data_IF_047915651511
#
_entry.id   IF_047915651511
#
_cell.length_a   1.000
_cell.length_b   1.000
_cell.length_c   1.000
_cell.angle_alpha   90.00
_cell.angle_beta   90.00
_cell.angle_gamma   90.00
#
_symmetry.space_group_name_H-M   'P 1'
#
loop_
_entity.id
_entity.type
_entity.pdbx_description
1 polymer ?
#
# COMPACT_ATOMS: atom_id res chain seq x y z
N UNK A 1 41.12 26.87 -26.49
CA UNK A 1 40.78 25.29 -26.67
C UNK A 1 40.01 25.37 -24.69
N UNK A 2 38.72 25.85 -25.23
CA UNK A 2 37.87 25.96 -24.11
C UNK A 2 37.12 24.88 -23.37
N UNK A 3 37.51 24.39 -21.98
CA UNK A 3 36.87 23.49 -21.50
C UNK A 3 35.21 23.68 -21.26
N UNK A 4 34.89 22.59 -21.51
CA UNK A 4 33.24 23.00 -21.65
C UNK A 4 32.47 22.38 -20.17
N UNK A 5 32.28 23.28 -19.38
CA UNK A 5 31.47 23.57 -18.27
C UNK A 5 30.34 22.61 -18.47
N UNK A 6 30.47 21.37 -17.55
CA UNK A 6 29.14 20.25 -17.06
C UNK A 6 28.94 20.90 -16.10
N UNK A 7 27.40 21.26 -16.69
CA UNK A 7 26.26 21.95 -15.28
C UNK A 7 26.42 20.83 -14.14
N UNK A 8 26.81 21.09 -12.75
CA UNK A 8 26.49 20.22 -12.00
C UNK A 8 24.97 19.70 -11.08
N UNK A 9 23.97 20.18 -11.79
CA UNK A 9 22.82 20.05 -11.14
C UNK A 9 22.09 19.16 -11.95
N UNK A 10 22.52 18.16 -13.19
CA UNK A 10 21.45 17.46 -14.00
C UNK A 10 21.65 15.95 -13.54
N UNK A 11 23.08 15.76 -13.16
CA UNK A 11 23.99 14.41 -13.02
C UNK A 11 23.78 13.32 -12.03
N UNK A 12 23.67 13.89 -10.67
CA UNK A 12 23.84 12.79 -9.56
C UNK A 12 22.10 12.37 -9.43
N UNK A 13 20.93 12.99 -9.81
CA UNK A 13 19.92 12.17 -9.31
C UNK A 13 19.25 10.97 -10.57
N UNK A 14 19.79 10.94 -11.57
CA UNK A 14 19.82 9.53 -12.34
C UNK A 14 20.45 8.52 -12.48
N UNK A 15 21.77 8.93 -11.84
CA UNK A 15 22.85 8.05 -11.46
C UNK A 15 22.67 7.26 -10.20
N UNK A 16 22.20 7.53 -9.15
CA UNK A 16 21.40 6.72 -7.86
C UNK A 16 20.19 5.68 -8.06
N UNK A 17 19.58 6.65 -9.10
CA UNK A 17 18.17 5.07 -9.42
C UNK A 17 18.58 3.85 -10.05
N UNK A 18 19.74 4.21 -10.95
CA UNK A 18 20.15 2.90 -12.04
C UNK A 18 20.85 2.21 -11.27
N UNK A 19 21.80 2.77 -10.14
CA UNK A 19 22.77 1.85 -9.54
C UNK A 19 21.85 1.12 -8.56
N UNK A 20 20.70 1.83 -7.85
CA UNK A 20 19.58 0.77 -6.94
C UNK A 20 19.33 -0.28 -7.75
N UNK A 21 18.91 0.08 -8.55
CA UNK A 21 17.97 -0.62 -9.76
C UNK A 21 19.04 -1.98 -10.34
N UNK A 22 20.51 -1.67 -10.26
CA UNK A 22 21.24 -2.53 -10.55
C UNK A 22 21.81 -3.55 -9.30
N UNK A 23 21.85 -2.81 -7.86
CA UNK A 23 21.95 -3.90 -7.08
C UNK A 23 20.74 -4.31 -6.77
N UNK A 24 19.99 -3.91 -7.11
CA UNK A 24 18.39 -5.39 -6.67
C UNK A 24 18.44 -6.27 -7.61
N UNK A 25 19.05 -6.14 -8.93
CA UNK A 25 18.85 -6.90 -9.86
C UNK A 25 19.28 -8.37 -9.71
N UNK A 26 18.06 -9.14 -9.36
CA UNK A 26 18.51 -10.47 -9.28
C UNK A 26 18.92 -11.16 -10.45
N UNK A 27 20.54 -11.47 -10.68
CA UNK A 27 20.69 -11.93 -11.61
C UNK A 27 20.30 -13.47 -11.99
N UNK A 28 19.39 -14.16 -11.55
CA UNK A 28 19.16 -15.40 -11.34
C UNK A 28 17.97 -15.36 -11.07
N UNK A 29 16.72 -15.70 -12.43
CA UNK A 29 15.06 -16.52 -11.90
C UNK A 29 14.84 -17.20 -11.26
N UNK A 30 14.48 -17.39 -10.19
CA UNK A 30 13.89 -18.81 -10.11
C UNK A 30 12.42 -19.25 -10.64
N UNK A 31 12.37 -20.65 -11.05
CA UNK A 31 10.60 -20.96 -11.76
C UNK A 31 10.40 -22.09 -11.27
N UNK A 32 9.07 -22.16 -10.32
CA UNK A 32 8.66 -23.37 -10.27
C UNK A 32 7.35 -23.38 -10.90
N UNK A 33 6.46 -24.29 -10.51
CA UNK A 33 5.03 -25.07 -11.36
C UNK A 33 3.68 -25.47 -10.44
N UNK A 34 2.79 -24.94 -10.98
CA UNK A 34 1.26 -25.32 -9.91
C UNK A 34 1.59 -26.77 -10.17
N UNK A 35 1.76 -27.29 -9.03
CA UNK A 35 1.96 -28.75 -8.41
C UNK A 35 -0.14 -28.71 -8.25
N UNK A 36 -0.73 -27.84 -7.83
CA UNK A 36 -2.38 -28.09 -7.68
C UNK A 36 -2.91 -27.10 -7.02
N UNK A 37 -4.18 -26.67 -7.02
CA UNK A 37 -5.25 -26.12 -6.59
C UNK A 37 -5.94 -26.36 -5.36
N UNK A 38 -6.20 -26.22 -4.10
CA UNK A 38 -6.82 -26.57 -3.26
C UNK A 38 -7.40 -25.35 -2.34
N UNK A 39 -8.85 -25.52 -3.15
CA UNK A 39 -10.06 -24.15 -2.80
C UNK A 39 -9.25 -22.29 -2.99
N UNK A 40 -8.46 -21.82 -1.91
CA UNK A 40 -7.78 -20.75 -1.98
C UNK A 40 -6.47 -20.90 -1.97
N UNK A 41 -6.00 -21.99 -1.86
CA UNK A 41 -4.15 -21.65 -1.72
C UNK A 41 -3.72 -22.68 -3.39
N UNK A 42 -2.37 -22.38 -3.64
CA UNK A 42 -2.22 -22.80 -4.62
C UNK A 42 -0.89 -23.79 -4.34
N UNK A 43 -0.70 -25.06 -4.39
CA UNK A 43 0.58 -25.40 -4.17
C UNK A 43 1.79 -25.30 -5.38
N UNK A 44 2.83 -24.97 -4.96
CA UNK A 44 4.09 -25.07 -6.11
C UNK A 44 5.31 -25.78 -5.39
N UNK A 45 5.62 -26.27 -6.54
CA UNK A 45 7.04 -27.35 -6.88
C UNK A 45 8.12 -26.37 -7.34
N UNK A 46 9.44 -27.32 -6.96
CA UNK A 46 10.89 -27.03 -7.40
C UNK A 46 11.20 -25.58 -7.37
N UNK A 47 10.59 -24.98 -6.23
CA UNK A 47 11.16 -23.66 -5.90
C UNK A 47 11.17 -23.91 -4.39
N UNK A 48 10.92 -24.20 -3.65
CA UNK A 48 10.51 -24.41 -2.40
C UNK A 48 11.69 -24.00 -1.26
N UNK A 49 13.06 -24.02 -1.84
CA UNK A 49 14.15 -23.66 -1.12
C UNK A 49 14.89 -21.84 -1.58
N UNK A 50 13.99 -21.45 -2.51
CA UNK A 50 13.87 -19.85 -2.42
C UNK A 50 12.96 -19.42 -2.05
N UNK A 51 11.73 -19.49 -1.36
CA UNK A 51 10.43 -18.83 -0.92
C UNK A 51 10.74 -18.89 0.53
N UNK A 52 10.61 -18.14 1.11
CA UNK A 52 9.93 -17.62 2.31
C UNK A 52 8.50 -17.01 2.52
N UNK A 53 7.80 -17.47 3.94
CA UNK A 53 6.82 -17.41 4.32
C UNK A 53 6.38 -15.55 4.54
N UNK A 54 5.63 -15.05 4.03
CA UNK A 54 5.23 -13.90 3.42
C UNK A 54 5.97 -13.83 2.35
N UNK A 55 6.85 -14.00 1.16
CA UNK A 55 7.16 -13.83 0.51
C UNK A 55 6.71 -13.51 -1.00
N UNK A 56 6.31 -13.51 -2.11
CA UNK A 56 5.95 -13.05 -3.23
C UNK A 56 6.26 -13.90 -4.67
N UNK A 57 5.22 -14.32 -5.50
CA UNK A 57 5.51 -14.92 -6.22
C UNK A 57 4.28 -15.21 -7.10
N UNK A 58 4.65 -15.04 -8.81
CA UNK A 58 4.31 -14.72 -9.80
C UNK A 58 3.49 -15.96 -10.33
N UNK A 59 2.15 -16.48 -10.50
CA UNK A 59 1.52 -17.49 -11.20
C UNK A 59 1.21 -17.11 -12.87
N UNK A 60 2.42 -17.15 -13.78
CA UNK A 60 1.31 -16.97 -15.21
C UNK A 60 0.10 -18.17 -15.38
N UNK A 61 -0.80 -17.66 -16.25
CA UNK A 61 -2.57 -17.78 -16.78
C UNK A 61 -1.91 -17.35 -18.35
N UNK A 62 -2.22 -19.32 -18.89
CA UNK A 62 -2.13 -18.77 -20.28
C UNK A 62 -3.32 -17.55 -21.08
N UNK A 63 -2.17 -16.85 -21.83
CA UNK A 63 -3.55 -15.48 -22.06
C UNK A 63 -3.73 -14.35 -21.61
N UNK A 64 -3.84 -14.41 -19.83
CA UNK A 64 -3.94 -13.51 -19.33
C UNK A 64 -2.81 -12.85 -18.33
N UNK A 65 -2.78 -11.76 -17.76
CA UNK A 65 -2.27 -11.33 -16.78
C UNK A 65 -1.42 -12.60 -15.52
N UNK A 66 -0.45 -12.14 -15.33
CA UNK A 66 -0.08 -13.29 -14.34
C UNK A 66 -0.52 -12.92 -12.89
N UNK A 67 -0.98 -13.90 -12.26
CA UNK A 67 -1.51 -13.77 -10.57
C UNK A 67 -0.60 -13.86 -9.62
N UNK A 68 -0.50 -12.72 -8.94
CA UNK A 68 0.37 -12.33 -7.65
C UNK A 68 0.42 -13.24 -6.11
N UNK A 69 0.68 -13.92 -5.87
CA UNK A 69 0.36 -15.02 -4.75
C UNK A 69 1.56 -14.83 -3.75
N UNK A 70 1.10 -14.41 -2.32
CA UNK A 70 1.98 -14.87 -1.47
C UNK A 70 2.07 -15.67 -0.51
N UNK A 71 3.06 -16.43 -0.16
CA UNK A 71 3.69 -17.43 0.45
C UNK A 71 2.89 -17.47 2.14
N UNK A 72 2.27 -18.90 2.19
CA UNK A 72 1.63 -18.83 3.26
C UNK A 72 2.56 -19.50 4.72
N UNK A 73 3.31 -20.81 3.63
CA UNK A 73 3.63 -21.76 4.37
C UNK A 73 4.12 -22.90 3.46
N UNK A 74 4.55 -23.98 3.69
CA UNK A 74 5.05 -25.23 3.55
C UNK A 74 4.38 -26.49 3.85
N UNK A 75 4.17 -27.70 3.12
CA UNK A 75 3.63 -28.88 3.53
C UNK A 75 4.18 -29.65 2.46
N UNK A 76 4.62 -30.50 2.49
CA UNK A 76 5.04 -32.04 1.76
C UNK A 76 6.17 -31.37 0.59
N UNK A 77 7.21 -30.68 0.59
CA UNK A 77 8.16 -30.17 0.20
C UNK A 77 7.36 -29.16 -1.08
N UNK A 78 6.64 -28.92 -1.05
CA UNK A 78 5.58 -27.55 -1.71
C UNK A 78 5.13 -26.99 -1.09
N UNK A 79 5.54 -25.28 -1.47
CA UNK A 79 5.06 -23.86 -1.02
C UNK A 79 3.70 -23.59 -1.30
N UNK A 80 3.17 -23.42 -0.42
CA UNK A 80 1.80 -23.22 0.09
C UNK A 80 1.54 -21.28 -0.35
N UNK A 81 1.03 -21.00 -1.56
CA UNK A 81 0.96 -19.59 -2.11
C UNK A 81 -0.80 -19.46 -1.73
N UNK A 82 -1.25 -18.38 -1.13
CA UNK A 82 -2.80 -17.50 -1.50
C UNK A 82 -2.53 -16.17 -2.85
N UNK A 83 -3.00 -16.40 -3.84
CA UNK A 83 -3.63 -15.28 -4.47
C UNK A 83 -4.00 -14.53 -3.92
N UNK A 84 -3.78 -12.88 -4.45
CA UNK A 84 -3.95 -11.84 -4.22
C UNK A 84 -5.70 -11.88 -4.99
N UNK A 85 -5.85 -12.55 -6.14
CA UNK A 85 -7.01 -12.50 -7.20
C UNK A 85 -7.19 -13.88 -7.40
N UNK A 86 -8.71 -13.97 -8.11
CA UNK A 86 -9.34 -15.70 -8.32
C UNK A 86 -8.35 -16.13 -9.09
N UNK A 87 -8.61 -17.83 -8.81
CA UNK A 87 -7.48 -19.18 -9.37
C UNK A 87 -8.24 -19.40 -10.48
N UNK A 88 -9.09 -18.36 -11.01
CA UNK A 88 -9.81 -18.72 -12.47
C UNK A 88 -8.62 -18.64 -13.89
N UNK A 89 -8.40 -19.71 -14.65
CA UNK A 89 -7.69 -20.19 -15.71
C UNK A 89 -6.34 -20.78 -14.85
N UNK A 90 -6.40 -20.52 -13.79
CA UNK A 90 -4.87 -21.83 -13.28
C UNK A 90 -4.94 -23.26 -13.77
N UNK A 91 -3.54 -23.60 -14.40
CA UNK A 91 -3.65 -24.99 -14.90
C UNK A 91 -2.39 -25.35 -14.15
N UNK A 92 -2.51 -26.64 -13.72
CA UNK A 92 -1.41 -27.29 -13.23
C UNK A 92 -0.28 -27.60 -14.17
N UNK A 93 1.17 -27.47 -13.20
CA UNK A 93 2.58 -26.99 -14.50
C UNK A 93 1.96 -25.82 -15.11
N UNK A 94 1.31 -24.68 -14.55
CA UNK A 94 1.79 -23.28 -14.89
C UNK A 94 2.52 -23.09 -14.04
N UNK A 95 3.83 -22.02 -15.01
CA UNK A 95 4.99 -21.57 -14.88
C UNK A 95 4.75 -20.30 -13.56
N UNK A 96 5.73 -21.00 -12.30
CA UNK A 96 5.65 -19.70 -11.35
C UNK A 96 7.09 -18.92 -11.00
N UNK A 97 6.99 -17.73 -11.11
CA UNK A 97 7.90 -16.99 -11.00
C UNK A 97 8.50 -16.45 -9.63
N UNK A 98 9.49 -16.53 -8.85
CA UNK A 98 9.79 -15.94 -7.69
C UNK A 98 9.71 -14.56 -7.70
N UNK A 99 9.10 -13.58 -6.74
CA UNK A 99 9.48 -11.95 -6.39
C UNK A 99 10.54 -11.61 -5.49
N UNK A 100 11.98 -11.53 -5.60
CA UNK A 100 12.86 -11.61 -5.09
C UNK A 100 12.54 -10.46 -4.10
N UNK A 101 13.06 -10.55 -2.48
CA UNK A 101 13.12 -10.36 -1.80
C UNK A 101 11.16 -9.50 -1.02
N UNK A 102 11.08 -9.00 -0.29
CA UNK A 102 9.95 -8.39 0.31
C UNK A 102 8.92 -7.53 -0.36
N UNK A 103 7.76 -7.32 0.02
CA UNK A 103 7.08 -6.30 -1.03
C UNK A 103 7.52 -5.21 -0.25
N UNK A 104 7.86 -4.04 -1.13
CA UNK A 104 8.32 -2.72 -0.87
C UNK A 104 7.50 -1.58 -1.56
N UNK A 105 7.58 -0.25 -1.13
CA UNK A 105 6.82 1.02 -1.70
C UNK A 105 8.02 1.82 -1.94
N UNK A 106 7.89 2.68 -2.61
CA UNK A 106 9.22 3.81 -3.56
C UNK A 106 7.90 4.61 -3.20
N UNK A 107 7.48 5.52 -1.96
CA UNK A 107 6.92 6.56 -1.75
C UNK A 107 7.63 7.92 -2.16
N UNK A 108 7.37 8.72 -2.83
CA UNK A 108 7.53 10.12 -3.21
C UNK A 108 6.79 11.09 -2.57
N UNK A 109 6.68 12.58 -2.50
CA UNK A 109 6.06 13.42 -2.30
C UNK A 109 4.72 13.86 -3.24
N UNK A 110 5.16 13.71 -4.33
CA UNK A 110 4.33 13.25 -5.43
C UNK A 110 3.02 11.93 -5.73
N UNK A 111 3.27 11.79 -4.61
CA UNK A 111 2.05 10.47 -4.08
C UNK A 111 0.72 11.38 -3.98
N UNK A 112 0.88 12.84 -3.20
CA UNK A 112 -0.44 13.24 -2.89
C UNK A 112 -1.07 13.81 -4.00
N UNK A 113 -2.16 13.04 -4.07
CA UNK A 113 -3.54 13.82 -4.89
C UNK A 113 -3.78 12.01 -6.15
N UNK A 114 -2.60 11.34 -5.47
CA UNK A 114 -2.90 10.34 -6.23
C UNK A 114 -3.86 9.16 -5.24
N UNK A 115 -4.51 7.86 -6.12
CA UNK A 115 -5.06 6.65 -5.66
C UNK A 115 -4.65 5.48 -6.30
N UNK A 116 -4.40 4.37 -5.17
CA UNK A 116 -3.38 3.61 -5.16
C UNK A 116 -4.78 2.20 -5.10
N UNK A 117 -3.82 1.24 -5.43
CA UNK A 117 -4.21 -0.23 -4.95
C UNK A 117 -3.40 -1.17 -3.84
N UNK A 118 -3.73 -1.98 -3.35
CA UNK A 118 -3.21 -2.93 -2.11
C UNK A 118 -1.57 -2.87 -2.60
N UNK A 119 -1.10 -3.15 -3.65
CA UNK A 119 0.05 -3.55 -4.18
C UNK A 119 0.96 -2.27 -3.91
N UNK A 120 0.09 -0.55 -3.97
CA UNK A 120 0.79 0.66 -4.55
C UNK A 120 1.03 1.36 -5.50
N UNK A 121 0.38 0.74 -6.45
CA UNK A 121 0.29 0.62 -8.41
C UNK A 121 -0.91 1.74 -8.75
N UNK A 122 -1.10 2.65 -8.86
CA UNK A 122 -1.98 3.66 -9.59
C UNK A 122 -2.84 2.97 -10.18
N UNK A 123 -4.48 4.06 -9.66
CA UNK A 123 -5.54 3.40 -10.07
C UNK A 123 -6.55 4.72 -10.81
N UNK A 124 -5.72 5.74 -10.83
CA UNK A 124 -6.32 7.27 -11.19
C UNK A 124 -6.55 7.22 -12.39
N UNK A 125 -6.00 6.61 -12.99
CA UNK A 125 -5.56 6.89 -14.37
C UNK A 125 -4.60 8.01 -15.01
N UNK A 126 -4.29 8.64 -14.11
CA UNK A 126 -2.93 9.34 -13.56
C UNK A 126 -1.66 9.30 -14.69
N UNK A 127 -1.47 8.37 -14.81
CA UNK A 127 0.27 7.45 -15.12
C UNK A 127 0.81 7.34 -13.90
N UNK A 128 1.92 6.71 -14.47
CA UNK A 128 2.63 5.84 -13.20
C UNK A 128 3.09 7.04 -11.75
N UNK A 129 3.59 6.52 -11.39
CA UNK A 129 4.03 7.08 -9.58
C UNK A 129 5.41 7.40 -9.73
N UNK A 130 5.48 8.45 -9.34
CA UNK A 130 7.00 9.06 -9.55
C UNK A 130 7.81 8.32 -8.30
N UNK A 131 8.62 7.56 -8.53
CA UNK A 131 9.15 6.87 -7.38
C UNK A 131 9.75 7.63 -6.50
N UNK A 132 10.29 6.92 -5.10
CA UNK A 132 11.22 8.19 -4.28
C UNK A 132 12.22 7.32 -4.18
N UNK A 133 13.19 7.96 -3.73
CA UNK A 133 14.85 7.09 -3.56
C UNK A 133 14.85 5.64 -2.59
N UNK A 134 13.88 6.19 -1.69
CA UNK A 134 14.43 4.91 -0.49
C UNK A 134 13.02 4.03 -0.60
N UNK A 135 13.20 2.16 -0.43
CA UNK A 135 12.70 1.74 -0.38
C UNK A 135 11.80 1.73 1.06
N UNK A 136 10.46 1.21 1.14
CA UNK A 136 9.65 1.50 2.38
C UNK A 136 9.41 0.21 2.71
N UNK A 137 9.97 -0.91 3.19
CA UNK A 137 9.17 -2.25 3.32
C UNK A 137 7.22 -2.45 3.66
N UNK A 138 6.55 -2.63 2.90
CA UNK A 138 4.73 -3.05 3.46
C UNK A 138 4.46 -3.04 4.58
N UNK A 139 5.67 -4.30 5.14
CA UNK A 139 5.07 -5.12 6.53
C UNK A 139 6.19 -4.26 7.33
N UNK A 140 6.15 -3.23 7.98
CA UNK A 140 7.41 -2.45 8.70
C UNK A 140 7.44 -3.07 10.10
N UNK A 141 8.28 -2.96 10.70
CA UNK A 141 9.17 -3.19 11.91
C UNK A 141 8.37 -2.14 12.97
N UNK A 142 7.72 -2.97 14.33
CA UNK A 142 7.08 -1.81 15.17
C UNK A 142 7.81 -1.15 15.91
N UNK A 143 7.72 0.10 16.51
CA UNK A 143 8.60 0.86 16.97
C UNK A 143 8.68 0.44 18.49
N UNK A 144 9.58 -0.40 18.99
CA UNK A 144 9.83 -1.05 20.60
C UNK A 144 9.38 -0.28 21.46
N UNK A 145 8.55 -0.06 22.52
CA UNK A 145 7.61 0.54 23.40
C UNK A 145 8.32 1.27 24.39
N UNK A 146 9.83 1.31 24.35
CA UNK A 146 10.84 2.43 25.11
C UNK A 146 11.11 3.88 24.08
N UNK A 147 10.89 3.10 22.66
CA UNK A 147 11.14 4.55 21.75
C UNK A 147 10.38 5.04 21.23
N UNK A 148 8.89 4.63 21.84
CA UNK A 148 7.62 5.27 21.15
C UNK A 148 7.53 6.74 21.64
N UNK A 149 7.20 8.15 20.96
CA UNK A 149 6.62 9.24 22.04
C UNK A 149 5.55 9.00 22.32
N UNK A 150 5.50 10.22 23.45
CA UNK A 150 4.10 10.57 24.16
C UNK A 150 3.23 11.06 23.14
N UNK A 151 2.11 10.96 23.75
CA UNK A 151 1.05 11.79 22.87
C UNK A 151 1.54 13.47 22.70
N UNK A 152 1.37 13.68 21.33
CA UNK A 152 1.91 15.18 21.60
C UNK A 152 0.65 15.75 21.60
N UNK A 153 1.34 17.35 21.06
CA UNK A 153 0.08 18.38 21.74
C UNK A 153 -1.41 18.00 20.74
N UNK A 154 -1.94 18.82 21.16
CA UNK A 154 -3.63 18.68 20.77
C UNK A 154 -3.74 18.96 19.15
N UNK A 155 -4.10 18.52 18.90
CA UNK A 155 -4.45 18.68 17.55
C UNK A 155 -5.81 19.33 16.66
N UNK A 156 -5.69 20.23 15.71
CA UNK A 156 -7.17 20.85 15.42
C UNK A 156 -7.93 19.90 14.49
N UNK A 157 -8.82 19.41 14.67
CA UNK A 157 -9.73 18.34 13.69
C UNK A 157 -10.15 19.05 12.54
N UNK A 158 -10.32 20.55 12.76
CA UNK A 158 -10.79 21.28 11.71
C UNK A 158 -12.30 21.30 12.22
N UNK A 159 -13.56 20.41 12.84
CA UNK A 159 -14.41 20.34 13.45
C UNK A 159 -14.76 20.56 14.63
N UNK A 160 -15.08 21.99 14.96
CA UNK A 160 -15.52 23.10 15.96
C UNK A 160 -16.25 21.53 17.20
N UNK A 161 -17.38 20.78 16.93
CA UNK A 161 -17.46 19.56 17.74
C UNK A 161 -16.44 18.78 18.58
N UNK A 162 -15.17 18.28 17.56
CA UNK A 162 -14.32 17.34 17.72
C UNK A 162 -13.73 18.29 18.61
N UNK A 163 -13.16 19.50 17.99
CA UNK A 163 -12.13 20.34 18.83
C UNK A 163 -13.04 20.57 20.59
N UNK A 164 -13.81 20.77 20.65
CA UNK A 164 -14.61 20.66 22.17
C UNK A 164 -14.96 19.81 22.58
N UNK A 165 -15.27 19.21 21.96
CA UNK A 165 -15.79 17.70 23.19
C UNK A 165 -14.95 16.25 22.86
N UNK A 166 -14.41 16.48 21.60
CA UNK A 166 -13.82 15.32 21.54
C UNK A 166 -12.58 15.16 21.27
N UNK A 167 -11.43 16.35 22.08
CA UNK A 167 -10.25 16.62 21.58
C UNK A 167 -9.14 15.63 21.25
N UNK A 168 -8.49 15.12 20.07
CA UNK A 168 -7.55 14.87 19.70
C UNK A 168 -5.99 15.31 19.75
N UNK A 169 -5.28 14.33 20.10
CA UNK A 169 -3.64 14.67 20.35
C UNK A 169 -2.94 14.32 19.16
N UNK A 170 -1.41 14.76 18.79
CA UNK A 170 -0.48 14.01 18.22
C UNK A 170 -0.47 12.63 18.52
N UNK A 171 -0.67 12.01 17.40
CA UNK A 171 0.22 10.71 18.05
C UNK A 171 -0.81 9.40 18.60
N UNK A 172 -2.29 9.99 18.71
CA UNK A 172 -3.46 9.43 18.77
C UNK A 172 -3.85 8.64 18.25
N UNK A 173 -5.02 7.43 18.68
CA UNK A 173 -5.71 6.35 17.85
C UNK A 173 -7.04 6.86 18.54
N UNK A 174 -7.80 7.02 17.31
CA UNK A 174 -9.11 7.18 17.59
C UNK A 174 -9.99 6.71 16.99
N UNK A 175 -11.56 5.43 17.53
CA UNK A 175 -11.81 5.10 16.61
C UNK A 175 -13.72 5.39 16.38
N UNK A 176 -13.87 5.16 15.42
CA UNK A 176 -15.53 5.80 15.09
C UNK A 176 -16.05 4.97 14.59
N UNK A 177 -17.18 4.75 15.87
CA UNK A 177 -18.11 3.36 15.81
C UNK A 177 -19.33 3.98 15.45
N UNK A 178 -20.09 3.50 14.23
CA UNK A 178 -21.12 3.73 13.93
C UNK A 178 -22.03 2.65 13.14
N UNK A 179 -23.30 2.77 12.89
CA UNK A 179 -24.14 2.26 12.04
C UNK A 179 -24.04 2.39 10.78
N UNK A 180 -24.85 1.81 10.02
CA UNK A 180 -24.93 2.08 7.90
C UNK A 180 -26.05 3.86 8.27
N UNK A 181 -25.21 4.76 7.57
CA UNK A 181 -26.50 5.51 7.06
C UNK A 181 -26.16 6.69 8.10
N UNK A 182 -25.46 6.65 9.26
CA UNK A 182 -25.57 7.80 10.01
C UNK A 182 -24.11 8.78 10.15
N UNK A 183 -23.60 9.20 8.59
CA UNK A 183 -22.66 10.00 8.61
C UNK A 183 -21.05 9.32 8.64
N UNK A 184 -20.64 8.25 8.92
CA UNK A 184 -19.34 8.19 8.95
C UNK A 184 -17.94 8.66 8.17
N UNK A 185 -18.47 8.22 6.77
CA UNK A 185 -18.05 8.58 5.62
C UNK A 185 -18.20 9.93 5.91
N UNK A 186 -19.08 10.95 5.72
CA UNK A 186 -19.22 12.51 5.84
C UNK A 186 -18.27 12.58 7.01
N UNK A 187 -18.05 12.61 7.86
CA UNK A 187 -17.28 12.86 9.44
C UNK A 187 -15.85 12.11 8.88
N UNK A 188 -15.46 11.60 8.23
CA UNK A 188 -13.77 11.00 7.77
C UNK A 188 -13.64 12.34 6.73
N UNK A 189 -14.44 12.43 5.57
CA UNK A 189 -14.42 13.47 4.28
C UNK A 189 -13.85 14.75 5.05
N UNK A 190 -14.56 15.07 6.20
CA UNK A 190 -14.28 16.45 6.74
C UNK A 190 -13.55 16.55 7.69
N UNK A 191 -12.94 15.31 8.01
CA UNK A 191 -11.81 15.19 8.80
C UNK A 191 -10.75 15.28 7.35
N UNK A 192 -10.56 14.95 6.46
CA UNK A 192 -9.53 14.85 5.50
C UNK A 192 -9.74 16.31 5.05
N UNK A 193 -10.40 17.16 4.61
CA UNK A 193 -10.86 18.87 4.10
C UNK A 193 -10.46 19.54 5.54
N UNK A 194 -10.45 19.32 6.52
CA UNK A 194 -10.47 20.53 7.10
C UNK A 194 -9.59 20.29 8.51
N UNK A 195 -8.76 18.96 8.77
CA UNK A 195 -8.32 18.85 9.82
C UNK A 195 -6.57 19.35 9.77
N UNK A 196 -5.98 20.21 10.00
CA UNK A 196 -4.46 20.47 10.55
C UNK A 196 -3.46 19.77 10.15
N UNK A 197 -3.12 18.76 9.03
CA UNK A 197 -2.78 17.88 8.65
C UNK A 197 -1.57 18.30 7.75
N UNK A 198 -0.34 18.09 7.65
CA UNK A 198 0.04 18.35 6.35
C UNK A 198 -0.35 17.23 5.06
N UNK A 199 -0.16 16.40 5.52
CA UNK A 199 -0.29 14.76 4.45
C UNK A 199 -1.82 14.16 5.34
N UNK A 200 -3.21 13.81 4.60
CA UNK A 200 -3.86 12.86 4.76
C UNK A 200 -3.70 11.75 4.00
N UNK A 201 -3.40 10.41 4.94
CA UNK A 201 -3.60 9.21 4.35
C UNK A 201 -4.93 8.06 3.93
N UNK A 202 -5.44 8.33 3.52
CA UNK A 202 -7.06 7.04 3.96
C UNK A 202 -6.95 5.65 2.71
N UNK A 203 -7.28 5.33 4.20
CA UNK A 203 -7.45 3.55 3.49
C UNK A 203 -9.14 2.94 3.44
N UNK A 204 -9.69 2.74 2.09
CA UNK A 204 -10.51 2.98 1.70
C UNK A 204 -10.77 1.23 1.69
N UNK A 205 -11.19 0.08 2.36
CA UNK A 205 -10.79 -1.08 2.90
C UNK A 205 -12.24 -2.25 3.20
N UNK A 206 -12.71 -2.46 2.13
CA UNK A 206 -13.87 -3.51 2.39
C UNK A 206 -15.45 -2.93 2.13
N UNK A 207 -15.07 -1.52 1.51
CA UNK A 207 -15.90 -0.51 1.07
C UNK A 207 -16.72 -1.16 -0.74
N UNK A 208 -17.75 -0.81 -0.33
CA UNK A 208 -18.61 -1.22 -1.98
C UNK A 208 -17.97 -0.16 -3.26
N UNK A 209 -17.28 -0.56 -4.08
CA UNK A 209 -16.92 0.31 -5.02
C UNK A 209 -17.50 1.93 -5.59
N UNK A 210 -18.99 1.51 -5.38
CA UNK A 210 -20.04 2.65 -5.32
C UNK A 210 -19.70 3.84 -4.35
N UNK A 211 -19.78 3.30 -2.98
CA UNK A 211 -19.60 4.25 -2.00
C UNK A 211 -17.86 4.87 -2.13
N UNK A 212 -16.92 3.92 -2.33
CA UNK A 212 -15.52 4.62 -2.76
C UNK A 212 -15.62 5.45 -4.17
N UNK A 213 -16.46 5.65 -4.85
CA UNK A 213 -16.59 6.57 -6.33
C UNK A 213 -16.82 7.68 -5.46
N UNK A 214 -18.30 7.60 -4.70
CA UNK A 214 -19.22 8.61 -3.66
C UNK A 214 -18.73 9.47 -2.92
N UNK A 215 -17.60 8.83 -2.38
CA UNK A 215 -16.56 9.64 -1.07
C UNK A 215 -15.85 10.36 -1.68
N UNK A 216 -14.92 9.82 -2.97
CA UNK A 216 -13.77 10.62 -3.98
C UNK A 216 -14.02 11.84 -4.36
N UNK A 217 -15.45 11.47 -4.98
CA UNK A 217 -15.96 12.54 -5.70
C UNK A 217 -16.51 13.72 -5.32
N UNK A 218 -17.81 13.20 -4.33
CA UNK A 218 -18.94 14.48 -3.65
C UNK A 218 -18.15 14.85 -1.95
N UNK A 219 -17.76 13.66 -1.57
CA UNK A 219 -17.46 14.11 -0.09
C UNK A 219 -16.30 14.40 0.03
N UNK A 220 -15.08 14.17 -0.60
CA UNK A 220 -13.71 14.63 -0.37
C UNK A 220 -13.16 15.62 -1.40
N UNK A 221 -13.75 15.30 -2.60
CA UNK A 221 -13.63 16.55 -3.74
C UNK A 221 -12.33 16.74 -4.48
N UNK A 222 -11.74 17.64 -4.89
CA UNK A 222 -10.30 18.02 -5.75
C UNK A 222 -9.85 18.17 -4.65
N UNK A 223 -10.02 19.63 -3.37
CA UNK A 223 -8.95 20.10 -2.56
C UNK A 223 -8.82 19.13 -1.35
N UNK A 224 -9.50 18.19 -1.14
CA UNK A 224 -9.47 16.92 -0.31
C UNK A 224 -8.36 16.05 -0.82
N UNK A 225 -8.64 15.92 -1.63
CA UNK A 225 -7.77 15.02 -2.76
C UNK A 225 -5.89 15.80 -2.92
N UNK A 226 -5.92 16.53 -3.59
CA UNK A 226 -4.85 16.68 -3.63
C UNK A 226 -3.85 16.97 -2.26
N UNK A 227 -4.42 17.03 -1.10
CA UNK A 227 -3.45 16.45 -0.28
C UNK A 227 -3.73 15.44 0.81
N UNK A 228 -4.20 14.27 0.28
CA UNK A 228 -4.48 13.15 0.69
C UNK A 228 -3.90 12.31 -0.54
N UNK A 229 -3.17 10.51 0.04
CA UNK A 229 -3.17 9.88 -0.54
C UNK A 229 -4.14 8.35 -0.32
N UNK A 230 -4.68 8.09 -1.35
CA UNK A 230 -6.07 6.81 -1.29
C UNK A 230 -5.22 5.69 -1.46
N UNK A 231 -5.38 4.33 -0.65
CA UNK A 231 -5.53 3.37 -1.15
C UNK A 231 -6.60 2.61 -0.90
N UNK A 232 -6.84 1.92 -1.60
CA UNK A 232 -8.56 1.26 -2.31
C UNK A 232 -8.42 -0.21 -2.26
N UNK A 233 -8.92 -1.16 -1.47
CA UNK A 233 -9.60 -2.19 -1.88
C UNK A 233 -11.07 -2.80 -1.35
N UNK A 234 -11.66 -2.39 -2.69
CA UNK A 234 -13.05 -2.85 -2.40
C UNK A 234 -13.85 -3.86 -1.90
N UNK A 235 -15.00 -3.69 -1.35
CA UNK A 235 -15.55 -5.32 -0.70
C UNK A 235 -15.32 -6.74 -2.00
N UNK A 236 -15.23 -6.52 -3.38
CA UNK A 236 -15.22 -7.30 -4.47
C UNK A 236 -13.70 -8.19 -4.39
N UNK A 237 -12.68 -7.13 -3.80
CA UNK A 237 -11.68 -8.22 -3.87
C UNK A 237 -10.98 -9.09 -2.96
N UNK A 238 -10.19 -9.54 -2.86
CA UNK A 238 -9.94 -10.68 -2.20
C UNK A 238 -9.56 -10.60 -0.74
N UNK A 239 -9.71 -10.91 -0.18
CA UNK A 239 -9.75 -10.80 1.64
C UNK A 239 -7.78 -10.46 1.69
N UNK A 240 -7.12 -11.08 1.09
CA UNK A 240 -5.34 -11.09 1.23
C UNK A 240 -5.55 -9.76 0.52
N UNK A 241 -5.70 -8.80 0.14
CA UNK A 241 -5.78 -7.72 -0.96
C UNK A 241 -6.20 -6.66 -0.35
N UNK A 242 -7.34 -6.93 0.57
CA UNK A 242 -7.68 -6.20 1.84
C UNK A 242 -7.01 -5.86 3.04
N UNK A 243 -6.36 -7.29 3.47
CA UNK A 243 -5.29 -6.85 3.83
C UNK A 243 -4.06 -6.54 3.68
N UNK A 244 -4.23 -6.34 2.79
CA UNK A 244 -2.45 -5.67 2.21
C UNK A 244 -2.46 -4.66 2.23
N UNK A 245 -3.58 -3.80 1.64
CA UNK A 245 -4.52 -2.41 1.56
C UNK A 245 -4.22 -1.20 2.70
N UNK A 246 -4.10 -2.36 4.13
CA UNK A 246 -4.11 -1.83 5.29
C UNK A 246 -2.62 -1.47 5.68
N UNK A 247 -1.77 -2.10 5.51
CA UNK A 247 -0.10 -2.36 5.25
C UNK A 247 0.11 -1.56 4.82
N UNK A 248 -0.27 -1.66 3.44
CA UNK A 248 0.18 -0.17 2.59
C UNK A 248 -0.09 1.08 2.64
N UNK A 249 -1.54 1.37 3.38
CA UNK A 249 -2.35 2.61 4.12
C UNK A 249 -1.12 2.75 4.90
N UNK A 250 -0.55 2.05 6.00
CA UNK A 250 0.51 2.47 6.87
C UNK A 250 1.47 2.85 6.70
N UNK A 251 2.29 2.10 6.07
CA UNK A 251 3.50 1.93 5.20
C UNK A 251 3.82 3.67 4.44
N UNK A 252 2.76 4.24 3.28
CA UNK A 252 2.44 5.57 2.95
C UNK A 252 2.29 6.44 4.28
N UNK A 253 1.56 6.05 5.51
CA UNK A 253 1.53 7.52 6.20
C UNK A 253 2.57 7.27 7.03
N UNK A 254 3.42 5.82 7.10
CA UNK A 254 5.13 6.12 8.19
C UNK A 254 5.69 7.01 7.13
N UNK A 255 5.92 6.95 5.61
CA UNK A 255 6.99 7.82 5.01
C UNK A 255 6.70 8.99 5.21
N UNK A 256 5.16 9.84 5.55
CA UNK A 256 4.87 10.78 5.29
C UNK A 256 5.86 12.35 6.58
N UNK A 257 5.12 10.80 7.20
CA UNK A 257 5.51 10.29 9.03
C UNK A 257 6.78 10.77 9.06
N UNK A 258 7.82 10.04 8.55
CA UNK A 258 9.13 9.83 8.62
C UNK A 258 9.89 11.16 8.24
N UNK A 259 9.37 11.47 7.28
CA UNK A 259 9.74 13.17 6.37
C UNK A 259 9.66 14.21 7.23
N UNK A 260 9.08 14.54 8.19
CA UNK A 260 8.39 15.38 9.25
C UNK A 260 7.12 16.25 8.73
N UNK A 261 6.36 15.17 8.23
CA UNK A 261 4.68 15.76 7.91
C UNK A 261 4.08 15.17 9.53
N UNK A 262 3.13 16.38 9.73
CA UNK A 262 1.93 15.59 10.41
C UNK A 262 0.58 15.25 9.95
N UNK A 263 0.61 13.37 9.86
CA UNK A 263 0.37 12.76 9.08
C UNK A 263 -1.11 12.47 9.74
N UNK A 264 -2.46 12.75 9.13
CA UNK A 264 -3.67 12.21 9.52
C UNK A 264 -4.02 10.65 8.63
N UNK A 265 -4.20 9.81 9.34
CA UNK A 265 -4.41 8.65 8.72
C UNK A 265 -5.83 7.88 9.53
N UNK A 266 -6.63 7.80 8.12
CA UNK A 266 -7.84 7.12 8.25
C UNK A 266 -7.90 5.73 7.59
N UNK A 267 -8.29 5.02 8.44
CA UNK A 267 -9.15 3.76 7.63
C UNK A 267 -10.73 3.60 8.02
N UNK A 268 -10.99 3.28 6.98
CA UNK A 268 -12.63 3.00 7.08
C UNK A 268 -12.82 1.46 5.97
N UNK A 269 -12.41 0.37 6.40
CA UNK A 269 -12.46 0.12 7.70
C UNK A 269 -11.70 -1.16 8.01
N UNK A 270 -11.15 -1.17 9.44
CA UNK A 270 -10.45 -2.23 10.14
C UNK A 270 -10.97 -3.79 10.18
N UNK A 271 -12.19 -3.46 10.40
CA UNK A 271 -13.21 -4.54 10.86
C UNK A 271 -13.50 -5.68 9.56
N UNK A 272 -13.13 -4.93 8.08
CA UNK A 272 -13.47 -5.85 7.39
C UNK A 272 -12.27 -6.19 6.33
#
# INVERSE_FOLDING_TARGET
>A
MTDHDLDPQTAPVQRSGYLHFLENLSPMQHYGHVRGVLGLSVEIEGISDHLTVGGQCLIERGGFSPLRAEIVGFKNGAALAQPFGHTDHLSTGAKVKVLSGAPELYPSPAWKGRILNAHGEPIDQKGPLTHGEWARPIKGTPIPAYRRKRMGERMDMGLKVMNTFLPCCRGQRMGIFSGSGVGKSTLMAMLARYAKADTIVIGLIGERGREVHDFIQDALGEEGLKRSVLVVATSDESPLMRRQAAYTTMAVAEYFRDNGDQVLCLMDSVTR
#
